data_IF_782991792371
#
_entry.id   IF_782991792371
#
_cell.length_a   1.000
_cell.length_b   1.000
_cell.length_c   1.000
_cell.angle_alpha   90.00
_cell.angle_beta   90.00
_cell.angle_gamma   90.00
#
_symmetry.space_group_name_H-M   'P 1'
#
loop_
_entity.id
_entity.type
_entity.pdbx_description
1 polymer ?
#
# COMPACT_ATOMS: atom_id res chain seq x y z
N UNK A 1 5.21 45.41 -7.62
CA UNK A 1 4.96 45.08 -6.12
C UNK A 1 3.54 43.78 -6.20
N UNK A 2 3.88 42.88 -6.11
CA UNK A 2 2.46 41.66 -5.67
C UNK A 2 2.27 41.25 -4.44
N UNK A 3 0.62 42.29 -4.12
CA UNK A 3 0.42 41.91 -3.21
C UNK A 3 -0.07 40.54 -2.84
N UNK A 4 1.01 39.96 -2.02
CA UNK A 4 0.34 38.44 -2.23
C UNK A 4 -1.04 38.79 -1.28
N UNK A 5 -2.00 38.03 -1.42
CA UNK A 5 -3.47 37.34 -1.38
C UNK A 5 -2.74 36.34 -0.23
N UNK A 6 -3.13 36.52 0.80
CA UNK A 6 -3.24 36.21 2.14
C UNK A 6 -4.35 35.67 2.39
N UNK A 7 -4.60 34.06 2.72
CA UNK A 7 -5.99 33.66 3.54
C UNK A 7 -5.72 34.19 5.13
N UNK A 8 -7.05 34.18 5.53
CA UNK A 8 -6.82 34.51 6.72
C UNK A 8 -7.62 33.49 7.70
N UNK A 9 -6.92 32.63 8.58
CA UNK A 9 -7.95 31.34 9.40
C UNK A 9 -7.50 31.48 11.04
N UNK A 10 -8.35 30.67 11.92
CA UNK A 10 -7.88 30.85 12.99
C UNK A 10 -7.61 28.91 13.48
N UNK A 11 -6.50 29.21 13.92
CA UNK A 11 -6.09 27.04 14.33
C UNK A 11 -5.94 26.97 15.94
N UNK A 12 -6.63 26.78 16.54
CA UNK A 12 -6.78 26.55 17.78
C UNK A 12 -6.46 27.87 18.41
N UNK A 13 -7.52 28.89 18.09
CA UNK A 13 -7.93 30.41 19.05
C UNK A 13 -6.61 31.02 18.45
N UNK A 14 -5.56 30.52 17.61
CA UNK A 14 -4.80 31.77 16.88
C UNK A 14 -5.07 32.16 15.60
N UNK A 15 -4.82 33.52 15.26
CA UNK A 15 -4.88 33.74 14.06
C UNK A 15 -4.03 33.76 12.91
N UNK A 16 -4.30 33.11 11.98
CA UNK A 16 -3.04 32.41 11.43
C UNK A 16 -3.29 33.71 9.35
N UNK A 17 -2.14 33.48 8.98
CA UNK A 17 -2.42 34.11 7.60
C UNK A 17 -1.06 33.66 7.00
N UNK A 18 -1.75 32.79 5.82
CA UNK A 18 -0.78 32.03 4.63
C UNK A 18 -1.12 32.45 3.46
N UNK A 19 -0.16 32.18 2.52
CA UNK A 19 -0.47 32.44 1.35
C UNK A 19 -1.37 31.62 0.78
N UNK A 20 -2.14 32.89 -0.54
CA UNK A 20 -3.80 31.77 -1.26
C UNK A 20 -3.15 30.12 -1.99
N UNK A 21 -4.24 28.93 -1.42
CA UNK A 21 -3.73 27.74 -1.88
C UNK A 21 -2.52 27.10 -1.32
N UNK A 22 -2.01 27.68 0.18
CA UNK A 22 -1.42 26.44 1.04
C UNK A 22 -2.77 25.46 1.82
N UNK A 23 -2.22 24.74 2.26
CA UNK A 23 -2.64 23.46 2.95
C UNK A 23 -3.14 23.44 4.27
N UNK A 24 -3.93 23.39 4.78
CA UNK A 24 -3.93 23.83 6.79
C UNK A 24 -2.96 22.98 7.33
N UNK A 25 -1.85 22.15 6.68
CA UNK A 25 -0.91 21.47 7.33
C UNK A 25 0.34 22.71 7.10
N UNK A 26 0.52 23.49 6.11
CA UNK A 26 1.67 24.16 5.80
C UNK A 26 1.26 25.55 6.10
N UNK A 27 -0.04 25.97 6.93
CA UNK A 27 -0.39 27.12 7.52
C UNK A 27 0.03 26.85 9.03
N UNK A 28 -0.31 25.61 9.40
CA UNK A 28 -0.03 25.19 10.78
C UNK A 28 1.50 25.29 11.79
N UNK A 29 2.08 24.90 10.51
CA UNK A 29 3.69 24.84 10.61
C UNK A 29 4.24 25.84 10.46
N UNK A 30 4.07 27.01 9.85
CA UNK A 30 4.03 28.31 9.64
C UNK A 30 3.91 29.20 10.89
N UNK A 31 3.07 28.53 11.68
CA UNK A 31 2.49 29.60 12.66
C UNK A 31 2.75 28.72 14.10
N UNK A 32 3.93 27.67 14.23
CA UNK A 32 4.46 26.97 14.73
C UNK A 32 3.62 25.85 15.76
N UNK A 33 2.29 25.56 14.86
CA UNK A 33 1.13 24.78 15.30
C UNK A 33 1.99 23.39 15.35
N UNK A 34 1.43 22.09 15.41
CA UNK A 34 2.35 21.00 15.04
C UNK A 34 1.08 20.35 14.84
N UNK A 35 0.48 19.62 14.11
CA UNK A 35 -0.28 18.80 13.71
C UNK A 35 0.88 17.98 12.62
N UNK A 36 1.05 16.04 13.68
CA UNK A 36 1.79 14.82 13.40
C UNK A 36 1.33 14.52 11.61
N UNK A 37 2.24 13.69 11.05
CA UNK A 37 1.85 13.18 9.75
C UNK A 37 3.08 11.91 9.71
N UNK A 38 2.71 11.04 9.20
CA UNK A 38 3.84 10.38 8.85
C UNK A 38 3.53 9.64 7.65
N UNK A 39 2.95 10.18 6.29
CA UNK A 39 3.14 10.04 5.36
C UNK A 39 3.44 11.39 3.91
N UNK A 40 3.85 12.38 4.84
CA UNK A 40 4.06 13.77 4.04
C UNK A 40 5.24 13.90 3.82
N UNK A 41 5.39 14.28 2.69
CA UNK A 41 6.91 14.91 2.17
C UNK A 41 6.83 15.99 2.05
N UNK A 42 7.98 17.06 2.67
CA UNK A 42 8.11 18.64 2.46
C UNK A 42 8.31 18.95 0.69
N UNK A 43 7.36 19.95 0.43
CA UNK A 43 7.62 20.01 -0.78
C UNK A 43 6.99 19.04 -2.12
N UNK A 44 6.85 18.13 -1.58
CA UNK A 44 5.95 16.85 -2.50
C UNK A 44 4.27 17.28 -2.57
N UNK A 45 3.99 16.37 -3.42
CA UNK A 45 2.41 16.05 -3.40
C UNK A 45 2.01 15.49 -2.57
N UNK A 46 0.88 15.70 -1.57
CA UNK A 46 0.28 14.96 -0.30
C UNK A 46 -0.26 13.25 -0.65
N UNK A 47 0.02 12.72 0.04
CA UNK A 47 -0.01 11.54 -0.25
C UNK A 47 -1.34 11.23 0.68
N UNK A 48 -2.04 11.64 1.34
CA UNK A 48 -3.21 11.41 2.53
C UNK A 48 -2.97 10.03 3.27
N UNK A 49 -2.56 8.82 2.52
CA UNK A 49 -2.97 8.13 3.03
C UNK A 49 -2.51 7.74 4.47
N UNK A 50 -1.78 8.13 5.31
CA UNK A 50 -1.61 7.82 6.59
C UNK A 50 -2.87 8.17 7.93
N UNK A 51 -3.79 9.20 7.03
CA UNK A 51 -5.11 9.56 8.04
C UNK A 51 -4.57 10.51 9.48
N UNK A 52 -2.89 10.27 10.25
CA UNK A 52 -2.71 11.02 11.06
C UNK A 52 -2.75 12.49 11.13
N UNK A 53 -2.95 13.12 10.41
CA UNK A 53 -3.14 14.78 10.32
C UNK A 53 -4.38 15.29 10.07
N UNK A 54 -5.34 14.50 10.70
CA UNK A 54 -6.68 15.13 10.62
C UNK A 54 -6.88 16.04 11.71
N UNK A 55 -8.00 16.85 10.94
CA UNK A 55 -8.17 18.02 12.36
C UNK A 55 -9.98 18.13 12.33
N UNK A 56 -10.31 19.00 13.23
CA UNK A 56 -11.91 19.32 13.20
C UNK A 56 -11.51 20.61 12.42
N UNK A 57 -12.22 20.77 11.64
CA UNK A 57 -12.85 22.28 11.22
C UNK A 57 -14.14 23.02 11.50
N UNK A 58 -14.92 23.46 11.55
CA UNK A 58 -16.13 24.33 12.17
C UNK A 58 -16.79 24.70 11.34
N UNK A 59 -18.23 23.40 11.61
CA UNK A 59 -19.45 23.30 10.24
C UNK A 59 -19.08 22.09 8.84
N UNK A 60 -17.59 21.48 9.53
CA UNK A 60 -17.33 20.44 8.68
C UNK A 60 -18.01 19.15 10.29
N UNK A 61 -18.85 18.23 9.03
CA UNK A 61 -19.23 16.70 9.70
C UNK A 61 -17.72 16.20 10.09
N UNK A 62 -17.43 15.95 9.26
CA UNK A 62 -16.33 14.96 9.19
C UNK A 62 -15.10 15.55 9.43
N UNK A 63 -14.18 14.73 9.94
CA UNK A 63 -12.76 15.23 10.05
C UNK A 63 -11.40 15.24 8.88
N UNK A 64 -11.23 16.31 8.57
CA UNK A 64 -10.53 16.96 7.16
C UNK A 64 -8.84 16.03 7.49
N UNK A 65 -8.26 15.58 6.60
CA UNK A 65 -6.99 15.81 6.19
C UNK A 65 -6.32 16.85 5.92
N UNK A 66 -5.48 17.66 7.19
CA UNK A 66 -4.37 18.66 6.50
C UNK A 66 -3.72 18.73 5.87
N UNK A 67 -3.01 17.65 5.60
CA UNK A 67 -2.00 17.60 4.38
C UNK A 67 -2.24 18.25 3.26
N UNK A 68 -3.60 17.81 2.90
CA UNK A 68 -4.22 18.17 1.49
C UNK A 68 -5.17 19.18 1.12
N UNK A 69 -6.13 19.39 2.37
CA UNK A 69 -7.09 20.36 2.26
C UNK A 69 -6.31 21.55 2.47
N UNK A 70 -7.10 22.28 1.23
CA UNK A 70 -6.46 24.19 1.16
C UNK A 70 -7.14 24.82 1.97
N UNK A 71 -6.64 25.73 2.96
CA UNK A 71 -7.07 26.77 3.54
C UNK A 71 -7.94 27.34 2.87
N UNK A 72 -8.84 27.79 3.78
CA UNK A 72 -9.80 29.04 3.15
C UNK A 72 -10.31 29.72 4.27
N UNK A 73 -10.51 31.01 3.71
CA UNK A 73 -11.00 32.73 4.64
C UNK A 73 -11.74 32.21 5.14
N UNK A 74 -11.67 33.08 6.75
CA UNK A 74 -12.52 32.35 7.95
C UNK A 74 -12.68 31.20 8.51
N UNK A 75 -11.81 29.97 7.85
CA UNK A 75 -12.01 28.61 8.41
C UNK A 75 -11.62 28.65 9.99
N UNK A 76 -12.04 27.91 10.81
CA UNK A 76 -12.00 27.80 11.86
C UNK A 76 -11.84 26.84 12.39
N UNK A 77 -10.37 25.78 12.62
CA UNK A 77 -9.48 24.98 12.94
C UNK A 77 -9.24 24.35 14.68
N UNK A 78 -9.57 23.02 14.96
CA UNK A 78 -8.95 22.38 15.90
C UNK A 78 -8.08 21.36 16.16
N UNK A 79 -7.00 21.22 16.33
CA UNK A 79 -5.97 20.32 16.61
C UNK A 79 -5.94 19.17 17.07
N UNK A 80 -6.55 19.34 18.38
CA UNK A 80 -6.44 18.76 19.48
C UNK A 80 -7.99 18.14 20.44
N UNK A 81 -8.81 17.55 19.48
CA UNK A 81 -10.08 18.16 19.95
C UNK A 81 -10.48 16.42 20.54
N UNK A 82 -11.31 16.22 21.31
CA UNK A 82 -11.09 14.43 21.82
C UNK A 82 -11.63 13.69 20.60
N UNK A 83 -12.23 14.36 19.80
CA UNK A 83 -12.70 13.62 18.42
C UNK A 83 -11.16 13.64 17.57
N UNK A 84 -10.49 14.10 17.44
CA UNK A 84 -9.23 14.38 16.60
C UNK A 84 -8.95 13.56 17.31
N UNK A 85 -8.35 13.48 18.71
CA UNK A 85 -7.15 12.64 19.67
C UNK A 85 -7.85 11.07 19.36
N UNK A 86 -9.12 10.87 19.59
CA UNK A 86 -9.89 9.78 19.62
C UNK A 86 -9.07 8.83 18.10
N UNK A 87 -9.35 9.57 17.02
CA UNK A 87 -9.40 9.28 15.77
C UNK A 87 -7.80 9.03 15.30
N UNK A 88 -7.12 9.79 15.65
CA UNK A 88 -5.33 9.47 15.88
C UNK A 88 -5.14 8.43 16.46
N UNK A 89 -5.56 8.06 17.79
CA UNK A 89 -5.00 6.66 18.15
C UNK A 89 -6.00 5.86 17.73
N UNK A 90 -7.34 5.49 17.26
CA UNK A 90 -7.38 4.34 16.79
C UNK A 90 -7.05 4.20 14.90
N UNK A 91 -6.32 5.53 14.31
CA UNK A 91 -5.71 4.86 13.09
C UNK A 91 -3.89 4.14 13.65
N UNK A 92 -3.48 5.30 14.52
CA UNK A 92 -1.83 4.56 14.66
C UNK A 92 -2.24 3.11 15.65
N UNK A 93 -3.44 2.87 16.16
CA UNK A 93 -3.54 1.41 16.70
C UNK A 93 -3.85 0.25 15.47
N UNK A 94 -4.79 1.16 14.50
CA UNK A 94 -4.69 -0.30 13.28
C UNK A 94 -3.69 -0.38 13.07
N UNK A 95 -2.12 0.88 12.38
CA UNK A 95 -1.11 0.30 11.75
C UNK A 95 -0.25 -0.63 13.10
N UNK A 96 -0.67 -0.68 13.83
CA UNK A 96 0.44 -1.27 14.78
C UNK A 96 -0.01 -3.03 14.45
N UNK A 97 -1.44 -2.71 14.48
CA UNK A 97 -1.76 -4.51 14.32
C UNK A 97 -1.30 -5.25 12.72
N UNK A 98 -0.83 -4.53 12.20
CA UNK A 98 -0.46 -5.14 11.12
C UNK A 98 1.19 -5.02 11.18
N UNK A 99 1.90 -4.40 12.19
CA UNK A 99 3.56 -3.87 11.96
C UNK A 99 3.98 -5.17 13.21
N UNK A 100 4.70 -6.00 12.64
CA UNK A 100 5.26 -6.88 13.49
C UNK A 100 6.45 -6.93 13.33
N UNK A 101 7.41 -5.82 13.65
CA UNK A 101 7.95 -5.80 13.84
C UNK A 101 8.57 -5.32 15.32
N UNK A 102 9.96 -6.01 16.44
CA UNK A 102 9.59 -5.64 17.58
C UNK A 102 10.66 -4.17 18.05
N UNK A 103 9.92 -3.13 18.28
CA UNK A 103 10.41 -1.87 19.00
C UNK A 103 11.86 -2.03 19.70
N UNK A 104 11.46 -3.22 20.73
CA UNK A 104 12.64 -3.26 22.22
C UNK A 104 14.01 -3.36 21.62
N UNK A 105 14.17 -4.15 20.32
CA UNK A 105 15.39 -4.49 19.81
C UNK A 105 15.70 -4.10 18.52
N UNK A 106 15.02 -2.86 18.21
CA UNK A 106 14.82 -2.20 17.39
C UNK A 106 16.23 -0.97 17.19
N UNK A 107 17.36 -1.05 17.02
CA UNK A 107 18.37 0.11 16.94
C UNK A 107 17.79 1.57 16.24
N UNK A 108 17.01 1.52 15.42
CA UNK A 108 16.21 2.97 15.21
C UNK A 108 14.64 3.22 15.95
N UNK A 109 14.26 2.48 17.26
CA UNK A 109 13.43 2.68 17.42
C UNK A 109 13.20 4.21 18.20
N UNK A 110 13.80 4.94 18.69
CA UNK A 110 14.21 6.73 18.98
C UNK A 110 13.66 7.14 18.12
N UNK A 111 14.28 7.12 16.75
CA UNK A 111 13.86 7.70 15.35
C UNK A 111 12.83 7.27 14.65
N UNK A 112 12.17 6.28 15.30
CA UNK A 112 10.94 5.77 14.64
C UNK A 112 9.78 6.70 14.96
N UNK A 113 9.25 7.34 13.76
CA UNK A 113 7.77 8.28 13.71
C UNK A 113 6.70 7.46 14.15
N UNK A 114 6.28 6.32 13.84
CA UNK A 114 5.37 5.60 14.35
C UNK A 114 5.39 5.16 16.08
N UNK A 115 6.59 4.88 16.48
CA UNK A 115 6.95 4.50 17.99
C UNK A 115 6.68 5.82 18.39
N UNK A 116 7.19 6.94 18.52
CA UNK A 116 6.83 8.22 18.96
C UNK A 116 5.33 8.62 18.87
N UNK A 117 4.95 8.49 17.81
CA UNK A 117 3.44 9.10 17.55
C UNK A 117 2.55 8.32 18.53
N UNK A 118 2.92 6.97 18.64
CA UNK A 118 1.86 6.12 19.38
C UNK A 118 2.46 6.25 21.01
N UNK A 119 3.47 6.51 21.31
CA UNK A 119 3.79 7.05 22.95
C UNK A 119 3.42 8.68 23.19
N UNK A 120 3.54 9.31 21.99
CA UNK A 120 2.52 10.86 22.05
C UNK A 120 1.19 10.65 22.74
N UNK A 121 0.27 9.59 21.78
CA UNK A 121 -1.02 9.38 21.96
C UNK A 121 -1.18 8.27 22.73
N UNK A 122 -0.40 7.60 23.77
CA UNK A 122 -0.53 6.89 24.38
C UNK A 122 -1.14 5.69 24.48
N UNK A 123 -0.29 5.48 22.83
CA UNK A 123 -1.68 3.77 22.13
C UNK A 123 -0.54 2.53 22.82
N UNK A 124 -1.63 1.78 23.75
CA UNK A 124 -0.66 0.71 24.03
C UNK A 124 -0.94 -0.44 22.98
N UNK A 125 -1.03 -1.70 23.14
CA UNK A 125 -1.05 -2.99 22.43
C UNK A 125 -2.87 -2.62 22.08
N UNK A 126 -2.56 -3.07 20.72
CA UNK A 126 -3.53 -3.07 19.58
C UNK A 126 -4.94 -3.58 20.17
N UNK A 127 -6.18 -3.58 20.45
CA UNK A 127 -7.45 -4.28 20.79
C UNK A 127 -7.62 -5.09 19.35
N UNK A 128 -7.00 -4.63 18.49
CA UNK A 128 -7.41 -5.70 17.24
C UNK A 128 -6.85 -6.98 16.71
N UNK A 129 -7.24 -8.10 16.77
CA UNK A 129 -6.53 -9.56 16.38
C UNK A 129 -6.48 -9.20 14.78
N UNK A 130 -5.57 -9.65 14.07
CA UNK A 130 -5.46 -10.05 12.95
C UNK A 130 -4.60 -10.92 12.88
N UNK A 131 -5.82 -12.49 11.85
CA UNK A 131 -5.82 -14.03 12.37
C UNK A 131 -4.36 -14.10 11.28
N UNK A 132 -3.90 -13.10 10.65
CA UNK A 132 -2.61 -13.44 9.90
C UNK A 132 -1.58 -12.23 9.73
N UNK A 133 -1.00 -11.69 10.80
CA UNK A 133 0.01 -10.19 10.50
C UNK A 133 0.77 -10.35 9.24
N UNK A 134 1.09 -9.01 8.64
CA UNK A 134 1.89 -8.92 7.74
C UNK A 134 3.46 -9.47 7.92
N UNK A 135 4.15 -10.73 8.01
CA UNK A 135 5.05 -10.41 8.34
C UNK A 135 5.80 -11.13 6.72
N UNK A 136 6.88 -10.08 6.76
CA UNK A 136 7.57 -10.29 5.75
C UNK A 136 9.15 -11.03 6.09
N UNK A 137 10.03 -11.99 5.78
CA UNK A 137 11.65 -11.96 5.72
C UNK A 137 12.17 -10.67 5.40
N UNK A 138 13.51 -10.45 6.31
CA UNK A 138 13.61 -9.29 5.94
C UNK A 138 14.87 -9.65 4.36
N UNK A 139 14.78 -8.44 3.73
CA UNK A 139 15.91 -8.69 2.30
C UNK A 139 17.19 -8.07 2.80
N UNK A 140 17.96 -8.77 1.91
CA UNK A 140 19.53 -7.89 2.16
C UNK A 140 20.23 -8.55 0.77
N UNK A 141 19.31 -8.30 0.11
CA UNK A 141 20.19 -8.37 -0.96
C UNK A 141 20.52 -7.42 -1.74
N UNK A 142 20.57 -6.41 -1.32
CA UNK A 142 21.31 -4.86 -1.52
C UNK A 142 22.18 -4.67 -0.69
N UNK A 143 23.59 -4.54 -1.01
CA UNK A 143 24.32 -3.98 0.04
C UNK A 143 24.44 -2.51 0.59
N UNK A 144 24.01 -1.61 -0.35
CA UNK A 144 23.17 -0.56 0.49
C UNK A 144 21.84 -0.23 0.94
N UNK A 145 20.65 -0.77 0.93
CA UNK A 145 19.63 -0.90 1.21
C UNK A 145 19.24 -2.44 2.29
N UNK A 146 18.62 -2.82 3.11
CA UNK A 146 18.19 -3.57 3.90
C UNK A 146 16.67 -3.38 3.95
N UNK A 147 15.89 -3.90 3.59
CA UNK A 147 14.93 -4.00 3.67
C UNK A 147 13.62 -5.01 4.00
N UNK A 148 12.92 -4.60 5.42
CA UNK A 148 12.10 -5.42 6.04
C UNK A 148 10.63 -4.99 6.22
N UNK A 149 9.54 -5.38 5.23
CA UNK A 149 8.41 -5.13 5.20
C UNK A 149 7.42 -5.49 5.86
N UNK A 150 7.48 -6.24 7.13
CA UNK A 150 7.28 -6.06 7.98
C UNK A 150 6.99 -5.11 9.39
N UNK A 151 8.02 -4.50 8.96
CA UNK A 151 7.97 -2.68 9.71
C UNK A 151 7.24 -1.44 8.64
N UNK A 152 6.59 -2.34 7.55
CA UNK A 152 6.45 -1.08 6.99
C UNK A 152 4.87 -0.64 6.74
N UNK A 153 4.04 0.44 7.17
CA UNK A 153 3.03 1.16 7.07
C UNK A 153 2.61 1.55 5.98
N UNK A 154 2.80 1.50 4.91
CA UNK A 154 2.38 1.73 3.69
C UNK A 154 2.57 3.13 3.64
N UNK A 155 3.19 3.99 3.75
CA UNK A 155 2.91 5.44 4.12
C UNK A 155 3.64 6.46 2.75
N UNK A 156 4.06 5.44 1.68
CA UNK A 156 4.48 5.69 0.58
C UNK A 156 5.57 6.86 0.66
N UNK A 157 6.13 7.65 1.61
CA UNK A 157 7.39 8.08 1.55
C UNK A 157 8.22 7.86 0.51
N UNK A 158 9.15 6.50 0.71
CA UNK A 158 9.78 6.01 -0.27
C UNK A 158 9.99 6.13 -1.26
N UNK A 159 8.91 6.37 -1.95
CA UNK A 159 8.01 5.76 -3.17
C UNK A 159 8.68 7.52 -3.67
N UNK A 160 7.65 8.52 -3.10
CA UNK A 160 7.77 9.52 -3.49
C UNK A 160 8.95 9.97 -3.08
N UNK A 161 10.10 9.77 -2.09
CA UNK A 161 11.06 10.32 -2.41
C UNK A 161 12.16 9.79 -3.62
N UNK A 162 11.70 8.66 -4.16
CA UNK A 162 12.68 7.66 -5.05
C UNK A 162 12.17 8.27 -6.06
N UNK A 163 11.08 8.41 -6.36
CA UNK A 163 10.60 9.18 -7.46
C UNK A 163 10.96 10.71 -7.69
N UNK A 164 10.23 11.33 -6.83
CA UNK A 164 10.44 13.28 -6.87
C UNK A 164 11.91 13.92 -6.18
N UNK A 165 12.63 13.15 -5.76
CA UNK A 165 13.85 13.29 -5.01
C UNK A 165 15.20 12.93 -6.24
N UNK A 166 15.09 11.77 -5.80
CA UNK A 166 16.34 11.15 -6.68
C UNK A 166 15.95 10.73 -7.93
N UNK A 167 14.68 10.93 -8.44
CA UNK A 167 14.63 10.81 -9.53
C UNK A 167 14.83 9.19 -10.84
N UNK A 168 14.89 8.44 -9.55
CA UNK A 168 15.05 7.15 -9.83
C UNK A 168 13.65 6.10 -10.18
N UNK A 169 12.70 6.52 -9.41
CA UNK A 169 11.19 5.61 -9.90
C UNK A 169 11.71 4.13 -9.28
N UNK A 170 12.31 3.50 -8.74
CA UNK A 170 12.30 2.16 -8.43
C UNK A 170 11.14 1.69 -7.90
N UNK A 171 10.70 1.76 -6.96
CA UNK A 171 9.80 1.67 -5.79
C UNK A 171 8.18 1.82 -5.90
N UNK A 172 7.42 1.34 -5.77
CA UNK A 172 5.75 0.96 -6.20
C UNK A 172 5.00 0.59 -5.21
N UNK A 173 3.54 0.72 -5.43
CA UNK A 173 2.55 0.08 -4.39
C UNK A 173 2.14 -1.00 -5.23
N UNK A 174 2.33 -2.77 -4.77
CA UNK A 174 1.82 -3.81 -5.26
C UNK A 174 0.33 -4.03 -4.74
N UNK A 175 -0.71 -5.15 -5.47
CA UNK A 175 -1.21 -5.55 -4.93
C UNK A 175 -2.16 -4.67 -4.18
N UNK A 176 -3.45 -5.17 -3.31
CA UNK A 176 -4.60 -4.54 -2.94
C UNK A 176 -4.77 -4.97 -1.38
N UNK A 177 -5.36 -4.11 -0.55
CA UNK A 177 -6.11 -4.24 0.65
C UNK A 177 -5.16 -4.76 1.88
N UNK A 178 -5.43 -5.72 2.62
CA UNK A 178 -4.45 -6.03 3.32
C UNK A 178 -2.73 -7.06 2.42
N UNK A 179 -2.81 -7.24 1.41
CA UNK A 179 -1.66 -7.34 0.56
C UNK A 179 -0.93 -6.73 -0.13
N UNK A 180 -1.26 -5.28 0.57
CA UNK A 180 -0.02 -4.23 -0.25
C UNK A 180 0.60 -3.95 0.19
N UNK A 181 2.31 -4.01 -0.88
CA UNK A 181 3.25 -4.35 -0.27
C UNK A 181 3.96 -2.97 -1.38
N UNK A 182 5.25 -2.79 -0.87
CA UNK A 182 6.11 -2.15 -1.20
C UNK A 182 7.21 -2.47 -2.05
N UNK A 183 6.68 -2.36 -3.79
CA UNK A 183 7.50 -3.65 -4.36
C UNK A 183 8.55 -2.56 -5.25
N UNK A 184 9.55 -3.34 -5.82
CA UNK A 184 10.11 -3.17 -7.51
C UNK A 184 10.45 -4.07 -8.53
N UNK A 185 10.43 -3.51 -9.52
CA UNK A 185 9.89 -4.30 -10.56
C UNK A 185 8.49 -5.40 -10.60
N UNK A 186 9.18 -6.82 -11.16
CA UNK A 186 7.50 -7.43 -10.94
C UNK A 186 7.84 -8.36 -9.59
N UNK A 187 8.04 -6.92 -8.35
CA UNK A 187 7.78 -8.04 -7.14
C UNK A 187 9.23 -8.91 -6.85
N UNK A 188 9.99 -8.17 -7.31
CA UNK A 188 11.60 -8.62 -7.34
C UNK A 188 12.48 -8.39 -5.91
N UNK A 189 13.36 -8.84 -5.57
CA UNK A 189 14.08 -8.38 -4.74
C UNK A 189 15.08 -6.72 -4.92
N UNK A 190 14.99 -6.05 -3.59
CA UNK A 190 15.86 -5.31 -4.06
C UNK A 190 17.41 -5.11 -4.29
N UNK A 191 18.06 -5.15 -5.79
CA UNK A 191 19.40 -5.78 -6.43
C UNK A 191 20.25 -4.34 -6.11
N UNK A 192 21.77 -4.52 -6.62
CA UNK A 192 22.73 -3.21 -7.31
C UNK A 192 21.91 -2.97 -8.32
N UNK A 193 21.59 -3.64 -9.42
CA UNK A 193 21.37 -3.35 -10.74
C UNK A 193 20.03 -2.54 -10.74
N UNK A 194 18.92 -2.23 -9.90
CA UNK A 194 17.66 -1.94 -9.89
C UNK A 194 17.67 -0.68 -9.06
N UNK A 195 19.25 -0.60 -7.94
CA UNK A 195 18.87 0.14 -6.36
C UNK A 195 20.19 0.67 -6.33
N UNK A 196 21.17 1.66 -6.62
CA UNK A 196 22.43 1.93 -6.20
C UNK A 196 22.69 2.45 -4.76
N UNK A 197 23.20 3.47 -4.07
CA UNK A 197 23.80 3.58 -2.87
C UNK A 197 22.51 4.67 -2.46
N UNK A 198 21.94 5.92 -3.31
CA UNK A 198 21.39 6.66 -3.20
C UNK A 198 20.91 7.31 -1.38
N UNK A 199 20.08 6.48 -0.83
CA UNK A 199 19.51 6.27 0.36
C UNK A 199 18.56 6.82 0.49
N UNK A 200 18.02 7.70 -0.18
CA UNK A 200 16.71 8.40 -0.11
C UNK A 200 15.55 7.67 0.50
N UNK A 201 15.65 6.30 0.54
CA UNK A 201 14.34 6.35 0.55
C UNK A 201 14.45 5.40 2.40
N UNK A 202 15.78 5.12 2.77
CA UNK A 202 15.79 5.36 4.09
C UNK A 202 15.80 6.15 4.90
N UNK A 203 16.23 7.32 4.83
CA UNK A 203 16.19 8.87 5.02
C UNK A 203 14.44 9.15 5.27
N UNK A 204 13.81 8.95 3.68
CA UNK A 204 12.11 9.43 4.35
C UNK A 204 11.37 8.12 4.81
N UNK A 205 12.59 6.93 4.93
CA UNK A 205 11.43 6.15 5.65
C UNK A 205 10.83 6.36 7.53
N UNK A 206 9.58 6.77 7.79
CA UNK A 206 9.07 6.70 9.59
C UNK A 206 9.37 5.44 10.28
N UNK A 207 9.40 4.05 9.93
CA UNK A 207 9.27 3.31 10.60
C UNK A 207 10.79 2.47 10.67
N UNK A 208 11.30 2.32 9.84
CA UNK A 208 12.75 1.42 9.80
C UNK A 208 12.56 0.51 8.63
N UNK A 209 11.49 0.37 8.58
CA UNK A 209 11.06 -0.80 7.36
C UNK A 209 12.23 -0.84 5.95
N UNK A 210 13.04 0.10 5.82
CA UNK A 210 14.18 0.49 5.36
C UNK A 210 15.16 0.99 5.87
N UNK A 211 16.36 0.54 5.81
CA UNK A 211 17.43 0.18 6.49
C UNK A 211 18.81 0.28 6.25
N UNK A 212 19.72 0.84 6.75
CA UNK A 212 21.03 0.54 5.74
C UNK A 212 21.28 -0.60 6.19
N UNK A 213 22.39 -2.08 5.84
CA UNK A 213 22.77 -3.24 6.50
C UNK A 213 23.66 -3.47 7.17
N UNK A 214 23.70 -4.54 8.41
CA UNK A 214 24.41 -4.17 9.76
C UNK A 214 25.83 -4.48 8.83
N UNK A 215 26.92 -3.15 9.51
CA UNK A 215 28.16 -3.22 8.85
C UNK A 215 28.33 -2.52 7.96
N UNK A 216 27.68 -1.59 7.18
CA UNK A 216 27.88 -0.89 6.44
C UNK A 216 28.37 0.39 6.80
N UNK A 217 29.65 1.02 6.44
CA UNK A 217 30.25 2.07 6.40
C UNK A 217 30.04 3.06 5.41
N UNK A 218 29.36 4.13 5.36
CA UNK A 218 29.37 4.98 4.12
C UNK A 218 30.07 5.55 3.59
N UNK A 219 30.69 5.42 2.13
CA UNK A 219 31.67 5.55 1.62
C UNK A 219 31.73 6.37 1.03
N UNK A 220 30.53 7.62 0.89
CA UNK A 220 30.43 8.93 0.39
C UNK A 220 29.19 9.71 1.02
N UNK A 221 29.40 10.78 1.71
CA UNK A 221 28.24 12.21 2.18
C UNK A 221 27.27 11.12 0.59
N UNK A 222 26.11 11.32 1.43
CA UNK A 222 24.47 11.42 0.82
C UNK A 222 24.44 12.10 -0.46
N UNK A 223 23.64 11.67 -1.72
CA UNK A 223 23.50 12.52 -2.50
C UNK A 223 23.26 13.96 -2.42
N UNK A 224 23.90 15.35 -2.84
CA UNK A 224 23.10 16.53 -3.17
C UNK A 224 22.22 16.10 -3.84
N UNK A 225 20.92 16.68 -3.84
CA UNK A 225 19.95 16.54 -4.84
C UNK A 225 19.80 17.38 -5.94
N UNK A 226 20.33 16.41 -7.06
CA UNK A 226 19.86 17.11 -8.55
C UNK A 226 18.26 17.09 -8.20
N UNK A 227 17.87 18.06 -8.70
CA UNK A 227 16.09 18.51 -8.49
C UNK A 227 15.85 17.41 -10.11
N UNK A 228 14.79 16.27 -10.09
CA UNK A 228 14.42 15.39 -10.61
C UNK A 228 13.87 16.33 -11.23
N UNK A 229 13.96 16.34 -12.72
CA UNK A 229 12.85 17.06 -13.18
C UNK A 229 11.57 16.37 -13.13
N UNK A 230 10.39 17.05 -13.29
CA UNK A 230 9.71 16.86 -12.41
C UNK A 230 8.58 16.06 -13.77
N UNK A 231 8.78 14.59 -13.88
CA UNK A 231 7.76 13.85 -14.83
C UNK A 231 6.45 14.50 -14.54
N UNK A 232 5.82 15.19 -14.85
CA UNK A 232 4.34 15.62 -15.47
C UNK A 232 3.40 14.48 -15.87
N UNK A 233 3.29 13.62 -14.76
CA UNK A 233 1.94 13.16 -14.18
C UNK A 233 0.91 12.07 -15.31
N UNK A 234 1.79 11.01 -16.05
CA UNK A 234 0.97 10.18 -16.64
C UNK A 234 0.81 9.29 -15.86
N UNK A 235 -0.46 9.49 -15.75
CA UNK A 235 -1.38 8.52 -14.27
C UNK A 235 -1.32 7.46 -14.47
N UNK A 236 -1.36 6.72 -13.04
CA UNK A 236 -1.83 5.26 -12.98
C UNK A 236 -3.19 5.30 -13.48
N UNK A 237 -3.71 6.29 -14.06
CA UNK A 237 -5.07 6.31 -14.74
C UNK A 237 -5.08 5.91 -16.02
N UNK A 238 -3.98 6.00 -17.24
CA UNK A 238 -3.87 5.68 -18.29
C UNK A 238 -3.37 4.20 -18.65
N UNK A 239 -2.86 3.19 -17.33
CA UNK A 239 -2.23 2.32 -17.67
C UNK A 239 -3.33 0.97 -17.59
N UNK A 240 -4.39 1.48 -17.28
CA UNK A 240 -5.43 0.24 -16.91
C UNK A 240 -6.39 0.05 -18.52
N UNK A 241 -6.75 0.70 -19.39
CA UNK A 241 -6.56 0.58 -20.45
C UNK A 241 -5.84 -0.48 -21.70
N UNK A 242 -4.37 0.04 -21.14
CA UNK A 242 -3.51 -0.60 -21.99
C UNK A 242 -3.00 -2.23 -21.37
N UNK A 243 -3.17 -2.06 -19.99
CA UNK A 243 -3.19 -3.40 -20.17
C UNK A 243 -4.15 -4.07 -20.12
N UNK A 244 -5.54 -3.83 -20.39
CA UNK A 244 -6.55 -4.39 -20.74
C UNK A 244 -6.42 -4.67 -22.39
N UNK A 245 -5.54 -3.79 -23.06
CA UNK A 245 -5.42 -4.69 -24.82
C UNK A 245 -4.60 -5.49 -24.64
N UNK A 246 -3.50 -5.48 -24.06
CA UNK A 246 -2.65 -6.36 -23.85
C UNK A 246 -3.29 -7.71 -23.48
N UNK A 247 -4.42 -7.89 -22.32
CA UNK A 247 -4.63 -8.62 -21.88
C UNK A 247 -5.42 -9.69 -23.34
N UNK A 248 -6.40 -8.90 -23.78
CA UNK A 248 -7.14 -9.20 -25.12
C UNK A 248 -6.28 -10.06 -25.86
N UNK A 249 -5.04 -9.57 -25.79
CA UNK A 249 -4.03 -10.13 -27.03
C UNK A 249 -3.68 -11.80 -26.62
N UNK A 250 -3.05 -11.49 -25.16
CA UNK A 250 -2.66 -12.22 -24.39
C UNK A 250 -3.20 -13.57 -23.78
N UNK A 251 -4.37 -12.79 -23.43
CA UNK A 251 -5.39 -13.79 -22.65
C UNK A 251 -4.59 -14.24 -20.78
N UNK A 252 -3.68 -13.48 -20.75
CA UNK A 252 -2.99 -13.38 -19.86
C UNK A 252 -1.94 -12.15 -19.56
N UNK A 253 -1.65 -11.40 -18.39
CA UNK A 253 -0.35 -10.26 -18.66
C UNK A 253 0.59 -11.54 -17.93
N UNK A 254 1.35 -11.97 -18.59
CA UNK A 254 2.73 -12.06 -18.23
C UNK A 254 3.83 -11.17 -17.92
N UNK A 255 4.63 -11.42 -17.59
CA UNK A 255 5.86 -10.46 -17.29
C UNK A 255 6.07 -10.50 -18.59
N UNK A 256 6.40 -10.77 -19.82
CA UNK A 256 6.72 -10.35 -21.31
C UNK A 256 5.48 -9.09 -21.48
N UNK A 257 4.15 -9.38 -21.48
CA UNK A 257 3.53 -8.61 -21.57
C UNK A 257 3.31 -7.30 -20.94
N UNK A 258 3.51 -7.29 -19.50
CA UNK A 258 3.72 -6.29 -19.05
C UNK A 258 5.36 -5.52 -19.17
N UNK A 259 6.45 -5.74 -19.48
CA UNK A 259 7.47 -5.53 -20.41
C UNK A 259 7.15 -4.84 -21.25
N UNK A 260 6.58 -5.19 -22.36
CA UNK A 260 5.81 -4.81 -23.21
C UNK A 260 5.62 -3.18 -23.52
N UNK A 261 4.30 -2.98 -22.14
CA UNK A 261 3.47 -2.08 -21.24
C UNK A 261 4.25 -1.16 -20.89
N UNK A 262 5.29 -1.78 -20.41
CA UNK A 262 6.36 -0.91 -19.82
C UNK A 262 7.20 0.36 -20.72
N UNK A 263 7.87 -0.88 -21.99
CA UNK A 263 8.39 -0.04 -23.02
C UNK A 263 7.80 0.52 -23.80
N UNK A 264 6.55 0.37 -24.15
CA UNK A 264 5.45 0.96 -24.88
C UNK A 264 5.47 2.26 -24.62
N UNK A 265 4.66 2.65 -23.07
CA UNK A 265 4.53 3.69 -22.10
C UNK A 265 5.29 4.35 -22.01
N UNK A 266 6.38 3.87 -21.62
CA UNK A 266 8.08 4.37 -20.77
C UNK A 266 7.33 4.61 -19.24
N UNK A 267 6.34 3.87 -18.83
CA UNK A 267 6.33 3.66 -17.50
C UNK A 267 7.01 2.49 -16.54
N UNK A 268 7.60 2.91 -15.47
CA UNK A 268 8.62 1.55 -14.67
C UNK A 268 7.86 0.48 -14.58
N UNK A 269 8.21 -0.30 -14.80
CA UNK A 269 7.75 -2.32 -14.99
C UNK A 269 6.92 -2.37 -13.23
N UNK A 270 7.48 -1.62 -12.90
CA UNK A 270 7.11 -1.22 -10.86
C UNK A 270 5.41 -0.84 -10.88
N UNK A 271 5.25 0.24 -11.35
CA UNK A 271 4.31 0.72 -11.67
C UNK A 271 3.01 -0.06 -12.27
N UNK A 272 3.62 -0.88 -13.42
CA UNK A 272 2.73 -1.18 -14.40
C UNK A 272 2.57 -2.71 -13.67
N UNK A 273 3.27 -3.31 -13.18
CA UNK A 273 2.82 -4.80 -12.44
C UNK A 273 2.19 -4.47 -10.97
N UNK A 274 2.60 -2.81 -10.28
CA UNK A 274 1.51 -2.47 -9.37
C UNK A 274 0.54 -2.21 -9.41
N UNK A 275 -0.24 -1.47 -10.68
CA UNK A 275 -1.48 -1.28 -11.22
C UNK A 275 -2.41 -2.84 -11.34
N UNK A 276 -1.26 -3.57 -11.99
CA UNK A 276 -1.83 -5.53 -12.89
C UNK A 276 -2.05 -6.10 -11.07
N UNK A 277 -1.62 -6.10 -10.34
CA UNK A 277 -2.25 -6.64 -9.12
C UNK A 277 -2.48 -5.84 -8.31
N UNK A 278 -2.87 -4.49 -8.41
CA UNK A 278 -4.22 -4.07 -7.69
C UNK A 278 -5.72 -4.69 -8.53
N UNK A 279 -5.94 -5.06 -9.71
CA UNK A 279 -7.40 -5.61 -9.94
C UNK A 279 -7.47 -6.88 -10.36
N UNK A 280 -8.34 -7.59 -9.45
CA UNK A 280 -7.77 -8.94 -9.19
C UNK A 280 -8.65 -9.62 -10.53
N UNK A 281 -8.99 -8.83 -11.55
CA UNK A 281 -10.09 -9.73 -12.76
C UNK A 281 -8.30 -9.75 -13.35
N UNK A 282 -7.28 -9.18 -13.46
CA UNK A 282 -6.22 -8.93 -14.57
C UNK A 282 -5.66 -10.81 -13.93
N UNK A 283 -5.65 -11.32 -14.86
CA UNK A 283 -4.34 -12.28 -14.88
C UNK A 283 -3.48 -11.92 -14.81
N UNK A 284 -1.87 -12.51 -13.75
CA UNK A 284 -0.86 -12.52 -13.85
C UNK A 284 -0.17 -13.14 -13.73
N UNK A 285 -0.62 -14.53 -14.06
CA UNK A 285 0.19 -16.15 -14.25
C UNK A 285 -0.66 -16.71 -15.24
N UNK A 286 0.13 -17.46 -16.21
CA UNK A 286 -0.56 -18.21 -17.09
C UNK A 286 -2.04 -18.47 -16.90
N UNK A 287 -3.50 -18.45 -17.85
CA UNK A 287 -4.51 -19.07 -17.36
C UNK A 287 -4.35 -20.47 -17.14
N UNK A 288 -4.46 -20.85 -15.52
CA UNK A 288 -4.75 -22.48 -15.87
C UNK A 288 -6.29 -22.72 -16.93
N UNK A 289 -6.98 -24.06 -17.27
CA UNK A 289 -7.75 -24.42 -17.69
C UNK A 289 -9.10 -23.80 -16.65
N UNK A 290 -9.06 -24.27 -15.38
CA UNK A 290 -9.77 -23.94 -15.08
C UNK A 290 -9.10 -23.05 -13.81
N UNK A 291 -10.03 -21.72 -13.47
CA UNK A 291 -9.58 -20.29 -12.41
C UNK A 291 -10.36 -20.40 -11.53
N UNK A 292 -9.55 -21.34 -10.06
CA UNK A 292 -10.41 -20.74 -9.22
C UNK A 292 -10.54 -19.76 -8.84
N UNK A 293 -11.71 -18.61 -8.18
CA UNK A 293 -11.32 -17.66 -7.44
C UNK A 293 -12.36 -17.75 -6.52
N UNK A 294 -11.48 -17.66 -5.38
CA UNK A 294 -12.86 -17.97 -3.97
C UNK A 294 -12.73 -16.11 -2.68
N UNK A 295 -14.16 -16.46 -2.28
CA UNK A 295 -14.35 -14.97 -2.02
C UNK A 295 -13.62 -14.95 -0.64
N UNK A 296 -13.41 -14.05 -0.08
CA UNK A 296 -12.22 -13.44 0.92
C UNK A 296 -13.15 -12.61 1.83
N UNK A 297 -13.96 -11.95 1.43
CA UNK A 297 -15.29 -11.27 2.02
C UNK A 297 -15.77 -11.56 3.42
N UNK A 298 -16.04 -10.70 4.19
CA UNK A 298 -15.99 -11.08 5.93
C UNK A 298 -17.75 -12.04 5.66
N UNK A 299 -18.42 -12.07 5.12
CA UNK A 299 -19.69 -13.16 4.73
C UNK A 299 -19.19 -14.11 5.00
N UNK A 300 -18.15 -14.70 3.73
CA UNK A 300 -17.49 -15.70 3.16
C UNK A 300 -16.54 -16.43 4.24
N UNK A 301 -15.43 -15.32 4.85
CA UNK A 301 -14.90 -15.92 6.08
C UNK A 301 -15.46 -16.54 6.88
N UNK A 302 -16.14 -15.29 7.57
CA UNK A 302 -17.38 -15.76 8.82
C UNK A 302 -18.22 -17.33 8.54
N UNK A 303 -18.56 -17.73 6.97
CA UNK A 303 -19.17 -19.07 7.10
C UNK A 303 -18.10 -20.07 6.97
N UNK A 304 -16.95 -19.98 6.76
CA UNK A 304 -15.58 -21.13 6.71
C UNK A 304 -15.23 -21.15 5.76
N UNK A 305 -15.12 -19.76 4.71
CA UNK A 305 -14.25 -19.79 3.59
C UNK A 305 -12.89 -20.29 3.86
N UNK A 306 -12.05 -19.89 5.11
CA UNK A 306 -11.08 -20.63 5.55
C UNK A 306 -10.24 -21.97 5.35
N UNK A 307 -11.32 -22.63 5.72
CA UNK A 307 -11.38 -24.13 5.48
C UNK A 307 -11.32 -24.99 3.95
N UNK A 308 -12.51 -24.05 3.52
CA UNK A 308 -12.54 -24.58 2.17
C UNK A 308 -11.71 -24.28 1.39
N UNK A 309 -10.72 -22.76 1.36
CA UNK A 309 -9.50 -22.91 0.79
C UNK A 309 -7.92 -23.94 1.03
N UNK A 310 -8.35 -24.02 2.75
CA UNK A 310 -7.09 -25.26 3.04
C UNK A 310 -7.76 -26.39 2.58
N UNK A 311 -8.85 -27.11 2.16
CA UNK A 311 -9.07 -28.04 0.95
C UNK A 311 -8.69 -28.19 -0.14
N UNK A 312 -8.90 -26.51 -1.02
CA UNK A 312 -8.57 -26.48 -1.87
C UNK A 312 -7.19 -26.42 -2.39
N UNK A 313 -6.48 -26.04 -1.57
CA UNK A 313 -5.04 -26.28 -1.38
C UNK A 313 -4.25 -27.23 -1.45
N UNK A 314 -5.07 -28.66 -0.63
CA UNK A 314 -5.00 -29.60 -0.44
C UNK A 314 -4.97 -30.89 -1.59
N UNK A 315 -5.82 -30.85 -1.85
CA UNK A 315 -6.67 -31.30 -3.10
C UNK A 315 -5.94 -31.01 -4.44
N UNK A 316 -5.44 -29.58 -4.47
CA UNK A 316 -4.28 -29.39 -6.09
C UNK A 316 -2.80 -29.17 -5.63
N UNK A 317 -3.03 -29.39 -4.30
CA UNK A 317 -1.11 -28.98 -4.30
C UNK A 317 -0.87 -27.39 -4.74
N UNK A 318 -1.27 -26.73 -4.05
CA UNK A 318 -0.65 -25.31 -4.65
C UNK A 318 -1.65 -24.13 -3.72
N UNK A 319 -0.77 -23.20 -3.65
CA UNK A 319 -1.11 -22.16 -2.76
C UNK A 319 -1.84 -20.99 -3.38
N UNK A 320 -2.83 -19.90 -2.89
CA UNK A 320 -3.29 -18.98 -3.42
C UNK A 320 -2.26 -18.11 -4.14
N UNK A 321 -2.81 -17.69 -5.29
CA UNK A 321 -1.76 -16.99 -6.55
C UNK A 321 -0.65 -18.23 -7.17
N UNK A 322 -0.78 -19.26 -7.10
CA UNK A 322 -0.50 -20.29 -8.39
C UNK A 322 -1.18 -21.11 -9.19
N UNK A 323 -0.68 -21.86 -9.69
CA UNK A 323 -1.16 -22.72 -10.89
C UNK A 323 -0.39 -24.21 -10.83
N UNK A 324 -0.98 -25.00 -10.77
CA UNK A 324 -1.23 -26.57 -10.86
C UNK A 324 0.04 -26.67 -11.97
N UNK A 325 0.85 -27.44 -11.92
CA UNK A 325 1.97 -28.06 -13.00
C UNK A 325 2.25 -28.03 -14.39
N UNK A 326 0.51 -29.23 -14.42
CA UNK A 326 -0.25 -28.92 -15.47
C UNK A 326 -1.26 -28.44 -16.02
N UNK A 327 -1.04 -26.87 -15.36
CA UNK A 327 -2.12 -25.75 -15.62
C UNK A 327 -3.18 -26.04 -15.95
N UNK A 328 -3.64 -27.18 -15.58
CA UNK A 328 -5.13 -27.48 -15.04
C UNK A 328 -5.74 -26.58 -14.48
N UNK A 329 -5.47 -26.66 -12.77
CA UNK A 329 -6.00 -25.28 -12.06
C UNK A 329 -5.15 -24.12 -11.76
N UNK A 330 -5.95 -22.94 -11.14
CA UNK A 330 -5.41 -21.53 -10.59
C UNK A 330 -5.93 -21.12 -9.57
N UNK A 331 -5.39 -21.23 -8.51
CA UNK A 331 -6.06 -20.75 -6.84
C UNK A 331 -5.66 -19.36 -7.05
N UNK A 332 -7.48 -18.22 -6.93
CA UNK A 332 -7.20 -16.72 -6.57
C UNK A 332 -7.88 -16.10 -5.56
N UNK A 333 -7.28 -15.75 -4.66
CA UNK A 333 -8.57 -14.85 -3.56
C UNK A 333 -8.98 -13.53 -4.24
N UNK A 334 -10.10 -13.93 -4.30
CA UNK A 334 -11.00 -12.34 -4.72
C UNK A 334 -11.57 -11.88 -3.39
N UNK A 335 -12.16 -10.53 -3.31
CA UNK A 335 -12.51 -9.57 -2.53
C UNK A 335 -13.77 -10.05 -2.10
N UNK A 336 -14.71 -9.87 -3.22
CA UNK A 336 -15.92 -10.03 -3.51
C UNK A 336 -16.30 -10.89 -4.89
N UNK A 337 -17.48 -11.61 -4.44
CA UNK A 337 -18.09 -12.17 -5.59
C UNK A 337 -19.35 -12.08 -6.06
N UNK A 338 -19.80 -11.13 -4.81
CA UNK A 338 -21.44 -11.46 -4.77
C UNK A 338 -22.63 -11.99 -4.78
N UNK A 339 -22.35 -13.28 -4.05
CA UNK A 339 -23.01 -14.22 -3.50
C UNK A 339 -23.02 -14.41 -1.95
N UNK A 340 -23.16 -13.19 -1.51
CA UNK A 340 -23.20 -13.17 0.04
C UNK A 340 -24.24 -14.03 0.68
N UNK A 341 -25.44 -14.16 -0.05
CA UNK A 341 -26.15 -15.33 0.03
C UNK A 341 -26.14 -16.79 0.41
N UNK A 342 -24.88 -16.97 -0.33
CA UNK A 342 -24.82 -18.43 -0.62
C UNK A 342 -22.94 -18.25 0.26
N UNK A 343 -22.82 -18.21 0.87
CA UNK A 343 -21.37 -18.22 1.38
C UNK A 343 -21.02 -19.25 2.03
N UNK A 344 -19.60 -19.83 2.14
CA UNK A 344 -19.06 -19.68 1.29
C UNK A 344 -19.21 -19.91 0.08
N UNK A 345 -18.64 -19.14 -1.11
CA UNK A 345 -18.78 -18.47 -2.68
C UNK A 345 -17.34 -19.00 -3.09
N UNK A 346 -17.24 -19.47 -4.29
CA UNK A 346 -15.94 -19.57 -5.24
C UNK A 346 -16.18 -19.51 -6.66
N UNK A 347 -16.00 -19.11 -7.90
CA UNK A 347 -16.25 -19.28 -9.26
C UNK A 347 -15.23 -19.86 -9.24
N UNK A 348 -15.54 -21.02 -10.99
CA UNK A 348 -14.41 -22.11 -11.38
C UNK A 348 -14.73 -21.24 -12.65
N UNK A 349 -13.83 -20.52 -13.63
CA UNK A 349 -13.96 -19.61 -14.52
C UNK A 349 -15.16 -18.78 -14.45
N UNK A 350 -16.41 -19.01 -15.31
CA UNK A 350 -17.71 -17.86 -15.01
C UNK A 350 -18.76 -18.50 -13.95
N UNK A 351 -18.25 -20.14 -13.79
CA UNK A 351 -19.30 -20.55 -13.10
C UNK A 351 -19.59 -20.41 -11.47
N UNK A 352 -20.65 -19.78 -10.83
CA UNK A 352 -20.72 -19.66 -9.48
C UNK A 352 -21.26 -20.82 -8.55
N UNK A 353 -20.07 -21.28 -7.59
CA UNK A 353 -20.50 -22.45 -6.50
C UNK A 353 -20.73 -21.86 -5.25
N UNK A 354 -22.06 -21.22 -4.54
CA UNK A 354 -22.48 -21.37 -2.99
C UNK A 354 -22.61 -22.12 -2.31
N UNK A 355 -22.98 -22.06 -1.05
CA UNK A 355 -22.86 -22.68 0.42
C UNK A 355 -21.99 -24.29 0.16
N UNK A 356 -20.64 -23.67 -0.16
CA UNK A 356 -19.50 -24.82 -0.41
C UNK A 356 -18.95 -25.16 1.12
N UNK A 357 -18.67 -26.67 1.65
CA UNK A 357 -18.29 -27.30 2.30
C UNK A 357 -16.91 -28.09 1.75
N UNK A 358 -15.82 -28.21 2.86
CA UNK A 358 -14.89 -28.94 2.03
C UNK A 358 -14.97 -30.10 1.51
N UNK A 359 -16.13 -30.97 1.87
CA UNK A 359 -16.69 -32.50 0.70
C UNK A 359 -17.18 -32.11 -0.64
N UNK A 360 -18.01 -30.64 -0.46
CA UNK A 360 -18.61 -30.29 -2.13
C UNK A 360 -17.63 -29.80 -2.82
N UNK A 361 -16.68 -29.13 -2.19
CA UNK A 361 -15.62 -28.51 -3.02
C UNK A 361 -14.59 -29.40 -3.73
N UNK A 362 -14.08 -30.55 -2.90
CA UNK A 362 -13.55 -31.93 -3.78
C UNK A 362 -14.11 -32.34 -4.39
N UNK A 363 -15.55 -32.55 -4.62
CA UNK A 363 -16.65 -33.23 -5.83
C UNK A 363 -16.74 -32.04 -6.57
N UNK A 364 -16.20 -31.52 -6.26
CA UNK A 364 -16.60 -29.85 -7.75
C UNK A 364 -15.39 -29.82 -8.62
N UNK A 365 -14.10 -30.00 -7.38
CA UNK A 365 -12.77 -30.22 -8.39
C UNK A 365 -12.33 -31.15 -9.27
N UNK A 366 -13.30 -32.73 -8.98
CA UNK A 366 -13.10 -34.33 -9.00
C UNK A 366 -13.82 -33.97 -10.81
N UNK A 367 -15.02 -33.30 -10.78
CA UNK A 367 -15.41 -33.29 -12.18
C UNK A 367 -14.85 -32.38 -12.89
N UNK A 368 -14.58 -31.43 -12.59
CA UNK A 368 -13.80 -30.43 -13.63
C UNK A 368 -12.28 -31.44 -14.36
N UNK A 369 -12.09 -31.77 -13.49
CA UNK A 369 -10.73 -32.84 -13.67
C UNK A 369 -11.15 -34.46 -14.52
N UNK A 370 -12.41 -34.70 -14.53
CA UNK A 370 -12.66 -35.88 -14.71
C UNK A 370 -13.09 -35.08 -16.77
N UNK A 371 -13.75 -33.96 -17.05
CA UNK A 371 -14.10 -33.40 -18.19
C UNK A 371 -13.39 -32.88 -18.75
N UNK A 372 -12.18 -32.99 -18.16
CA UNK A 372 -10.61 -32.75 -19.08
C UNK A 372 -9.75 -33.27 -19.37
N UNK A 373 -9.89 -35.31 -18.55
CA UNK A 373 -8.97 -36.48 -20.03
C UNK A 373 -9.80 -36.46 -20.85
#
# INVERSE_FOLDING_TARGET
MFTLFKTHAVIDGRKIKAPRGATILEAARQAGIEIPTLCHVEGQRPSGVCRVCVVEVQGSRALVGACHTPLTEGMVIRTDTPRVIAVRKAVVELMLTAHTGTCVTDPNADTCGLHNLASDHEVGAPRFNVTRPRFYPAEDDNPYVRRDLSKCILCRRCITACREIAGRDVLAIGYRGFTSAVITGYDEPLTTESCRDCGVCIDYCPTGALSRPSGFTQIRAGHPSPGGAGRDGTGRGDLLPVLRQELARSGVLSREAMLRVAVKTGIPLSDVYGTASFYAYLPLHGGAKHRIRICKCVPCDLKGASTVIGTIQTELGILPGEATADGMFSLELVGCIGACDQAPAMLINDELYGNLTPDRVADVLREYRQEAG
#
